data_IF_593127602637
#
_entry.id   IF_593127602637
#
_cell.length_a   1.000
_cell.length_b   1.000
_cell.length_c   1.000
_cell.angle_alpha   90.00
_cell.angle_beta   90.00
_cell.angle_gamma   90.00
#
_symmetry.space_group_name_H-M   'P 1'
#
loop_
_entity.id
_entity.type
_entity.pdbx_description
1 polymer ?
#
# COMPACT_ATOMS: atom_id res chain seq x y z
N UNK A 1 8.50 -8.68 14.52
CA UNK A 1 7.37 -8.75 15.20
C UNK A 1 7.47 -8.77 13.25
N UNK A 2 6.90 -9.86 12.23
CA UNK A 2 6.47 -9.64 10.97
C UNK A 2 4.81 -9.07 10.79
N UNK A 3 5.12 -8.28 10.05
CA UNK A 3 3.81 -7.37 9.53
C UNK A 3 3.39 -7.18 8.30
N UNK A 4 2.13 -7.04 7.69
CA UNK A 4 2.15 -6.62 5.93
C UNK A 4 0.91 -5.45 5.97
N UNK A 5 1.31 -4.66 5.45
CA UNK A 5 0.73 -3.69 4.88
C UNK A 5 0.16 -3.43 3.25
N UNK A 6 -1.30 -3.23 3.23
CA UNK A 6 -1.72 -3.12 2.10
C UNK A 6 -1.70 -2.03 1.80
N UNK A 7 -1.17 -1.29 0.49
CA UNK A 7 -0.77 -0.15 -0.39
C UNK A 7 -1.79 0.16 -1.50
N UNK A 8 -2.57 0.99 -1.42
CA UNK A 8 -3.74 0.93 -2.30
C UNK A 8 -3.53 2.70 -3.29
N UNK A 9 -3.83 2.88 -4.11
CA UNK A 9 -4.49 4.30 -5.17
C UNK A 9 -4.84 4.02 -6.67
N UNK A 10 -6.00 5.09 -6.44
CA UNK A 10 -6.58 5.16 -7.59
C UNK A 10 -7.02 6.46 -7.99
N UNK A 11 -6.13 7.13 -7.73
CA UNK A 11 -6.28 9.17 -8.22
C UNK A 11 -5.24 9.36 -8.12
N UNK A 12 -4.94 10.69 -9.06
CA UNK A 12 -3.64 10.93 -9.56
C UNK A 12 -2.90 10.02 -9.90
N UNK A 13 -1.43 10.69 -9.99
CA UNK A 13 -0.03 9.61 -10.50
C UNK A 13 -0.02 8.51 -9.27
N UNK A 14 -0.34 7.30 -9.12
CA UNK A 14 -0.90 6.17 -8.44
C UNK A 14 0.22 5.53 -8.34
N UNK A 15 1.28 5.76 -9.49
CA UNK A 15 2.51 5.06 -9.25
C UNK A 15 3.16 5.92 -8.48
N UNK A 16 3.65 7.34 -8.06
CA UNK A 16 4.26 7.87 -7.43
C UNK A 16 3.83 7.99 -6.21
N UNK A 17 2.42 7.73 -5.96
CA UNK A 17 1.59 7.50 -4.81
C UNK A 17 2.35 6.16 -3.92
N UNK A 18 2.05 5.32 -4.46
CA UNK A 18 2.46 4.29 -4.09
C UNK A 18 4.45 3.76 -3.74
N UNK A 19 5.05 4.31 -4.88
CA UNK A 19 6.67 4.45 -4.66
C UNK A 19 6.97 5.30 -3.00
N UNK A 20 6.40 6.30 -3.04
CA UNK A 20 6.54 7.32 -1.91
C UNK A 20 5.55 6.74 -0.58
N UNK A 21 5.13 6.11 -0.66
CA UNK A 21 4.59 5.06 -0.05
C UNK A 21 5.53 3.93 0.93
N UNK A 22 5.83 3.33 -0.20
CA UNK A 22 6.55 1.95 -0.28
C UNK A 22 7.78 2.70 0.62
N UNK A 23 8.89 3.85 0.21
CA UNK A 23 9.90 4.69 0.76
C UNK A 23 9.79 5.00 1.93
N UNK A 24 8.62 5.84 2.52
CA UNK A 24 8.26 5.94 3.49
C UNK A 24 7.98 5.19 4.84
N UNK A 25 7.78 3.87 4.44
CA UNK A 25 7.70 2.84 5.46
C UNK A 25 9.19 2.13 5.82
N UNK A 26 9.25 2.69 7.01
CA UNK A 26 10.42 2.12 8.03
C UNK A 26 10.41 0.39 8.14
N UNK A 27 11.45 -0.70 8.07
CA UNK A 27 11.34 -1.71 8.57
C UNK A 27 10.87 -2.34 7.16
N UNK A 28 10.71 -1.80 5.96
CA UNK A 28 10.60 -2.62 4.89
C UNK A 28 11.64 -3.47 4.37
N UNK A 29 11.01 -4.65 4.30
CA UNK A 29 11.59 -6.04 3.81
C UNK A 29 11.44 -5.98 2.28
N UNK A 30 10.51 -6.47 1.74
CA UNK A 30 9.77 -6.72 0.29
C UNK A 30 8.77 -5.88 -0.01
N UNK A 31 8.66 -5.45 -1.47
CA UNK A 31 7.39 -5.07 -1.87
C UNK A 31 6.84 -6.32 -2.61
N UNK A 32 5.21 -6.49 -2.66
CA UNK A 32 5.14 -7.33 -4.00
C UNK A 32 5.25 -7.20 -5.19
N UNK A 33 4.60 -7.38 -6.35
CA UNK A 33 4.45 -6.99 -7.75
C UNK A 33 2.58 -5.75 -7.36
N UNK A 34 3.06 -5.18 -8.36
CA UNK A 34 1.69 -4.16 -8.50
C UNK A 34 0.80 -4.93 -9.38
N UNK A 35 -0.60 -4.90 -8.81
CA UNK A 35 -1.69 -5.43 -9.45
C UNK A 35 -2.48 -4.20 -9.64
N UNK A 36 -3.40 -3.72 -10.68
CA UNK A 36 -4.22 -3.50 -11.32
C UNK A 36 -5.33 -3.82 -10.65
N UNK A 37 -6.36 -3.22 -10.30
CA UNK A 37 -7.95 -4.14 -9.58
C UNK A 37 -8.70 -3.12 -9.68
N UNK A 38 -10.26 -3.72 -10.08
CA UNK A 38 -11.28 -2.83 -10.35
C UNK A 38 -11.80 -2.26 -8.72
N UNK A 39 -12.42 -1.24 -8.65
CA UNK A 39 -12.42 -0.35 -7.43
C UNK A 39 -13.40 -1.80 -6.35
N UNK A 40 -13.73 -1.44 -5.45
CA UNK A 40 -14.77 -2.13 -4.35
C UNK A 40 -15.39 -1.02 -3.56
N UNK A 41 -16.80 -0.72 -4.05
CA UNK A 41 -17.58 0.07 -3.68
C UNK A 41 -17.13 1.37 -4.31
N UNK A 42 -17.63 2.58 -3.67
CA UNK A 42 -17.11 4.06 -3.79
C UNK A 42 -18.28 4.60 -4.65
N UNK A 43 -17.66 5.63 -5.21
CA UNK A 43 -18.11 6.37 -5.88
C UNK A 43 -18.53 6.12 -7.39
N UNK A 44 -19.71 6.19 -8.31
CA UNK A 44 -19.75 5.80 -9.84
C UNK A 44 -18.70 6.58 -10.46
N UNK A 45 -17.43 5.66 -11.39
CA UNK A 45 -17.00 5.86 -12.44
C UNK A 45 -15.48 6.35 -11.75
N UNK A 46 -14.85 5.84 -10.30
CA UNK A 46 -13.57 6.25 -9.77
C UNK A 46 -12.95 5.15 -10.80
N UNK A 47 -11.74 5.45 -10.74
CA UNK A 47 -10.84 4.95 -11.09
C UNK A 47 -9.91 3.67 -11.12
N UNK A 48 -9.58 2.68 -11.57
CA UNK A 48 -8.50 1.56 -11.09
C UNK A 48 -7.85 1.89 -9.89
N UNK A 49 -7.71 0.66 -8.78
CA UNK A 49 -6.52 0.89 -8.03
C UNK A 49 -5.57 0.08 -8.60
N UNK A 50 -4.53 1.18 -8.32
CA UNK A 50 -2.93 0.14 -8.24
C UNK A 50 -2.65 -0.34 -6.94
N UNK A 51 -2.76 -1.94 -6.41
CA UNK A 51 -2.21 -2.28 -5.33
C UNK A 51 -1.17 -3.11 -5.01
N UNK A 52 -0.42 -2.94 -3.92
CA UNK A 52 0.40 -3.94 -3.39
C UNK A 52 0.57 -4.11 -2.09
N UNK A 53 1.33 -5.25 -1.60
CA UNK A 53 1.82 -5.94 -0.36
C UNK A 53 2.83 -5.15 -0.11
N UNK A 54 3.26 -4.62 1.28
CA UNK A 54 4.75 -4.50 1.48
C UNK A 54 4.52 -5.42 2.87
N UNK A 55 6.37 -6.18 3.24
CA UNK A 55 5.97 -6.97 4.22
C UNK A 55 7.29 -6.22 4.88
N UNK A 56 6.90 -5.78 6.38
CA UNK A 56 7.74 -5.27 7.50
C UNK A 56 8.18 -6.56 8.28
N UNK A 57 9.50 -5.81 8.97
CA UNK A 57 10.07 -6.84 10.30
C UNK A 57 10.63 -5.91 11.07
N UNK A 58 9.38 -5.12 12.11
CA UNK A 58 8.85 -3.88 13.30
C UNK A 58 9.18 -4.50 14.47
N UNK A 59 9.58 -3.82 15.27
CA UNK A 59 9.96 -3.75 16.89
C UNK A 59 8.48 -2.91 17.53
N UNK A 60 7.71 -2.34 16.67
CA UNK A 60 6.48 -1.45 16.63
C UNK A 60 5.28 -2.43 17.24
N UNK A 61 4.62 -2.34 18.32
CA UNK A 61 3.68 -2.99 18.83
C UNK A 61 2.29 -2.70 18.06
N UNK A 62 1.11 -3.08 17.19
CA UNK A 62 0.22 -2.21 16.21
C UNK A 62 -0.41 -1.24 16.11
N UNK A 63 -0.78 -0.99 17.81
CA UNK A 63 -0.96 0.02 17.56
C UNK A 63 0.08 1.19 17.80
N UNK A 64 1.24 0.75 17.64
CA UNK A 64 2.61 2.18 17.71
C UNK A 64 2.49 2.47 16.00
N UNK A 65 2.31 0.92 15.16
CA UNK A 65 2.64 0.72 13.71
C UNK A 65 1.25 1.67 13.02
N UNK A 66 -0.13 1.74 13.30
CA UNK A 66 -1.03 2.28 13.10
C UNK A 66 -1.24 4.05 12.77
#
# INVERSE_FOLDING_TARGET
MRAFLGLGSNVGDRWAHLRRAAAAVPDLVRVSPVYETEPVGGPSGQGRFLNAIAELETSLEPHQLL
#
